data_IF_543214174239
#
_entry.id   IF_543214174239
#
_cell.length_a   1.000
_cell.length_b   1.000
_cell.length_c   1.000
_cell.angle_alpha   90.00
_cell.angle_beta   90.00
_cell.angle_gamma   90.00
#
_symmetry.space_group_name_H-M   'P 1'
#
loop_
_entity.id
_entity.type
_entity.pdbx_description
1 polymer ?
#
# COMPACT_ATOMS: atom_id res chain seq x y z
N UNK A 1 3.59 -10.05 -10.07
CA UNK A 1 2.21 -9.97 -10.73
C UNK A 1 3.36 -9.54 -12.04
N UNK A 2 1.88 -10.19 -12.51
CA UNK A 2 2.43 -10.13 -14.18
C UNK A 2 0.82 -9.91 -14.90
N UNK A 3 1.37 -8.95 -15.78
CA UNK A 3 -0.35 -8.63 -16.43
C UNK A 3 -0.37 -8.86 -18.18
N UNK A 4 -1.32 -9.77 -18.73
CA UNK A 4 -1.47 -9.27 -20.30
C UNK A 4 -2.41 -8.48 -20.68
N UNK A 5 -1.46 -7.60 -21.61
CA UNK A 5 -2.57 -6.34 -22.05
C UNK A 5 -2.11 -6.24 -23.57
N UNK A 6 -3.23 -5.59 -23.95
CA UNK A 6 -2.86 -4.92 -25.29
C UNK A 6 -2.74 -3.28 -25.36
N UNK A 7 -2.20 -2.41 -25.92
CA UNK A 7 -2.12 -1.14 -26.12
C UNK A 7 -2.95 -0.45 -26.95
N UNK A 8 -3.87 0.46 -26.21
CA UNK A 8 -4.04 0.95 -27.19
C UNK A 8 -4.52 3.15 -26.96
N UNK A 9 -4.08 3.69 -28.17
CA UNK A 9 -4.25 4.99 -27.87
C UNK A 9 -5.59 5.65 -26.72
N UNK A 10 -5.04 6.38 -26.28
CA UNK A 10 -5.98 6.72 -25.36
C UNK A 10 -7.02 8.35 -26.09
N UNK A 11 -8.20 8.43 -26.12
CA UNK A 11 -9.36 8.86 -26.86
C UNK A 11 -8.80 10.45 -26.28
N UNK A 12 -9.30 11.36 -27.64
CA UNK A 12 -8.86 12.58 -27.25
C UNK A 12 -9.60 13.06 -26.31
N UNK A 13 -10.69 13.01 -25.59
CA UNK A 13 -11.37 13.53 -24.70
C UNK A 13 -10.78 13.36 -23.62
N UNK A 14 -10.15 11.97 -23.43
CA UNK A 14 -9.91 11.44 -22.09
C UNK A 14 -8.23 11.76 -21.89
N UNK A 15 -7.70 12.41 -22.75
CA UNK A 15 -5.96 12.52 -23.01
C UNK A 15 -5.74 13.56 -21.55
N UNK A 16 -6.42 14.82 -21.47
CA UNK A 16 -5.72 15.77 -20.46
C UNK A 16 -5.74 14.93 -19.04
N UNK A 17 -6.97 14.16 -18.71
CA UNK A 17 -7.36 13.17 -17.58
C UNK A 17 -5.93 12.59 -17.42
N UNK A 18 -5.92 11.64 -18.50
CA UNK A 18 -4.70 10.58 -18.47
C UNK A 18 -3.28 10.91 -17.98
N UNK A 19 -2.91 12.56 -18.67
CA UNK A 19 -1.86 13.23 -18.73
C UNK A 19 -1.39 13.36 -17.14
N UNK A 20 -2.80 14.08 -16.74
CA UNK A 20 -2.77 14.25 -15.15
C UNK A 20 -2.53 13.23 -14.19
N UNK A 21 -2.85 12.19 -14.43
CA UNK A 21 -3.28 10.81 -13.66
C UNK A 21 -1.43 10.09 -13.56
N UNK A 22 -0.50 10.20 -14.48
CA UNK A 22 0.38 9.87 -15.11
C UNK A 22 1.44 10.90 -14.17
N UNK A 23 1.55 12.20 -14.79
CA UNK A 23 1.59 13.43 -13.80
C UNK A 23 1.78 13.44 -12.55
N UNK A 24 1.01 12.90 -11.83
CA UNK A 24 0.94 13.10 -10.11
C UNK A 24 1.56 11.69 -10.07
N UNK A 25 2.44 10.73 -10.35
CA UNK A 25 3.29 10.09 -9.86
C UNK A 25 4.75 10.01 -10.24
N UNK A 26 4.85 10.36 -11.94
CA UNK A 26 5.58 10.74 -12.61
C UNK A 26 6.11 12.44 -13.30
N UNK A 27 6.33 12.93 -12.92
CA UNK A 27 6.23 14.35 -13.68
C UNK A 27 7.13 14.50 -14.91
N UNK A 28 6.81 14.77 -16.25
CA UNK A 28 7.15 14.53 -17.54
C UNK A 28 6.94 16.02 -18.74
N UNK A 29 7.61 16.53 -18.98
CA UNK A 29 6.94 17.75 -19.60
C UNK A 29 6.40 17.19 -21.61
N UNK A 30 7.17 16.10 -21.61
CA UNK A 30 6.56 15.48 -22.79
C UNK A 30 5.15 14.94 -22.71
N UNK A 31 4.40 14.87 -21.14
CA UNK A 31 2.72 14.77 -20.93
C UNK A 31 2.36 16.24 -21.50
N UNK A 32 2.50 17.37 -21.47
CA UNK A 32 2.24 18.18 -21.74
C UNK A 32 1.66 18.44 -23.37
N UNK A 33 2.98 18.06 -23.89
CA UNK A 33 2.91 17.73 -25.72
C UNK A 33 1.38 16.92 -25.98
N UNK A 34 1.69 15.62 -25.04
CA UNK A 34 0.53 14.38 -25.37
C UNK A 34 -0.41 14.68 -24.60
N UNK A 35 -1.17 15.50 -23.91
CA UNK A 35 -2.69 15.90 -23.41
C UNK A 35 -3.07 17.33 -24.29
N UNK A 36 -2.43 17.57 -25.13
CA UNK A 36 -3.19 18.56 -26.17
C UNK A 36 -4.57 17.80 -26.90
N UNK A 37 -5.40 18.46 -26.87
CA UNK A 37 -6.27 18.03 -27.59
C UNK A 37 -6.15 17.59 -29.31
N UNK A 38 -5.36 18.83 -29.83
CA UNK A 38 -5.20 18.37 -30.94
C UNK A 38 -3.04 17.87 -31.05
N UNK A 39 -2.94 16.97 -31.52
CA UNK A 39 -1.61 16.26 -31.38
C UNK A 39 -1.15 17.48 -32.86
N UNK A 40 0.04 17.93 -32.15
CA UNK A 40 1.14 18.12 -33.47
C UNK A 40 1.74 17.03 -34.19
N UNK A 41 2.65 16.62 -35.33
CA UNK A 41 2.81 15.98 -35.99
C UNK A 41 4.59 15.48 -35.02
N UNK A 42 4.54 14.23 -34.97
CA UNK A 42 5.68 13.85 -33.90
C UNK A 42 5.66 14.57 -32.47
N UNK A 43 4.25 14.39 -31.75
CA UNK A 43 4.41 14.76 -30.47
C UNK A 43 3.85 13.50 -29.64
N UNK A 44 4.74 13.09 -28.80
CA UNK A 44 4.08 11.78 -28.01
C UNK A 44 2.73 11.28 -27.83
N UNK A 45 2.50 10.21 -27.98
CA UNK A 45 1.27 9.61 -27.41
C UNK A 45 1.23 9.00 -26.45
N UNK A 46 -0.22 9.34 -25.97
CA UNK A 46 -0.88 9.09 -24.64
C UNK A 46 -0.98 7.42 -25.02
N UNK A 47 -0.69 5.78 -24.68
CA UNK A 47 -1.20 4.41 -24.82
C UNK A 47 -2.24 4.39 -22.81
N UNK A 48 -3.04 3.54 -23.71
CA UNK A 48 -3.59 2.88 -22.27
C UNK A 48 -3.43 1.34 -22.25
N UNK A 49 -2.79 0.52 -21.50
CA UNK A 49 -3.00 -0.41 -21.27
C UNK A 49 -4.51 -1.13 -20.85
N UNK A 50 -4.92 -1.59 -21.81
CA UNK A 50 -5.81 -2.63 -21.77
C UNK A 50 -6.02 -4.01 -21.20
N UNK A 51 -5.85 -4.45 -19.91
CA UNK A 51 -5.32 -5.61 -19.52
C UNK A 51 -6.69 -6.61 -20.09
N UNK A 52 -6.24 -7.71 -20.06
CA UNK A 52 -7.00 -8.90 -20.61
C UNK A 52 -6.55 -10.05 -19.50
N UNK A 53 -5.80 -10.21 -18.64
CA UNK A 53 -5.37 -11.38 -17.54
C UNK A 53 -4.59 -10.41 -16.40
N UNK A 54 -4.16 -10.59 -15.37
CA UNK A 54 -3.32 -10.55 -14.65
C UNK A 54 -3.00 -11.95 -13.72
N UNK A 55 -1.84 -12.46 -13.40
CA UNK A 55 -1.33 -13.21 -13.14
C UNK A 55 -1.07 -13.12 -11.72
N UNK A 56 -1.10 -13.43 -10.74
CA UNK A 56 -0.19 -13.10 -9.59
C UNK A 56 0.14 -14.35 -8.85
N UNK A 57 1.20 -14.47 -8.19
CA UNK A 57 1.96 -15.18 -7.20
C UNK A 57 2.17 -14.62 -6.16
N UNK A 58 1.55 -14.59 -4.72
CA UNK A 58 2.49 -14.18 -3.64
C UNK A 58 3.11 -15.82 -2.88
N UNK A 59 3.74 -15.23 -1.68
CA UNK A 59 3.75 -16.27 -0.88
C UNK A 59 2.89 -17.56 -0.76
N UNK A 60 1.95 -17.47 -0.37
CA UNK A 60 1.19 -18.30 -0.39
C UNK A 60 -0.34 -18.76 -1.24
N UNK A 61 -0.36 -17.88 -2.10
CA UNK A 61 -1.32 -17.98 -3.22
C UNK A 61 -1.17 -17.74 -4.87
N UNK A 62 -1.67 -18.74 -5.90
CA UNK A 62 -0.97 -18.31 -6.87
C UNK A 62 -2.62 -18.34 -7.73
N UNK A 63 -2.82 -17.01 -8.63
CA UNK A 63 -3.90 -17.38 -9.60
C UNK A 63 -4.41 -16.67 -10.48
N UNK A 64 -5.19 -16.19 -11.47
CA UNK A 64 -5.56 -15.60 -12.50
C UNK A 64 -7.01 -14.73 -12.48
N UNK A 65 -6.45 -13.74 -12.67
CA UNK A 65 -8.09 -12.78 -12.65
C UNK A 65 -8.00 -12.02 -14.03
N UNK A 66 -9.57 -12.38 -14.41
CA UNK A 66 -9.44 -12.04 -15.76
C UNK A 66 -9.90 -10.17 -16.13
N UNK A 67 -9.67 -9.53 -17.12
CA UNK A 67 -9.14 -8.40 -17.65
C UNK A 67 -10.61 -7.44 -16.74
N UNK A 68 -11.56 -7.95 -17.15
CA UNK A 68 -13.01 -7.24 -17.04
C UNK A 68 -12.82 -7.26 -15.22
N UNK A 69 -12.75 -8.61 -14.97
CA UNK A 69 -13.31 -8.13 -13.44
C UNK A 69 -12.20 -7.71 -13.09
N UNK A 70 -10.75 -7.28 -12.86
CA UNK A 70 -9.43 -6.81 -12.86
C UNK A 70 -10.23 -5.26 -12.69
N UNK A 71 -10.70 -4.94 -13.82
CA UNK A 71 -11.20 -2.87 -13.95
C UNK A 71 -12.31 -3.41 -13.15
N UNK A 72 -12.95 -3.63 -12.72
CA UNK A 72 -14.01 -3.12 -12.18
C UNK A 72 -13.95 -3.00 -10.71
N UNK A 73 -12.52 -4.18 -10.22
CA UNK A 73 -11.87 -3.30 -8.68
C UNK A 73 -11.37 -2.16 -8.53
N UNK A 74 -11.56 -1.60 -7.66
CA UNK A 74 -11.10 -0.94 -6.64
C UNK A 74 -9.54 -1.27 -5.66
N UNK A 75 -8.48 -0.57 -5.65
CA UNK A 75 -7.65 -0.61 -4.83
C UNK A 75 -8.58 0.04 -3.20
N UNK A 76 -8.29 -0.71 -1.93
CA UNK A 76 -8.51 -0.28 -0.92
C UNK A 76 -8.06 1.03 -0.50
N UNK A 77 -8.97 1.52 0.06
CA UNK A 77 -8.33 3.45 -0.07
C UNK A 77 -7.34 3.14 1.05
N UNK A 78 -6.60 2.17 1.86
CA UNK A 78 -5.43 2.19 2.54
C UNK A 78 -4.13 1.50 1.93
N UNK A 79 -4.14 1.66 0.48
CA UNK A 79 -3.29 0.60 -0.12
C UNK A 79 -1.91 1.68 0.33
N UNK A 80 -3.04 3.08 -0.34
CA UNK A 80 -1.53 3.94 -0.66
C UNK A 80 -0.66 4.31 1.18
N UNK A 81 -1.74 4.48 2.13
CA UNK A 81 -1.27 4.57 3.14
C UNK A 81 -0.71 3.95 3.87
N UNK A 82 -0.42 2.68 3.31
CA UNK A 82 -0.23 1.46 4.14
C UNK A 82 1.36 1.41 3.09
N UNK A 83 1.65 1.65 1.53
CA UNK A 83 3.09 1.80 1.24
C UNK A 83 4.28 2.96 2.09
N UNK A 84 3.53 4.46 2.66
CA UNK A 84 3.73 5.16 2.90
C UNK A 84 4.30 5.15 4.35
N UNK A 85 3.68 4.36 5.08
CA UNK A 85 3.77 3.61 6.75
C UNK A 85 5.07 2.60 6.22
N UNK A 86 4.75 1.48 5.80
CA UNK A 86 5.77 0.88 4.97
C UNK A 86 7.25 1.54 4.98
N UNK A 87 7.34 2.31 4.14
CA UNK A 87 8.79 3.35 3.48
C UNK A 87 8.78 3.55 5.16
N UNK A 88 8.32 4.23 6.04
CA UNK A 88 8.69 5.06 7.31
C UNK A 88 9.04 3.88 8.24
N UNK A 89 8.44 3.23 8.69
CA UNK A 89 8.68 1.70 9.52
C UNK A 89 10.10 1.49 9.40
N UNK A 90 10.40 0.79 7.77
CA UNK A 90 11.53 0.69 7.02
C UNK A 90 12.46 1.49 7.15
N UNK A 91 12.64 2.55 6.94
CA UNK A 91 13.34 4.01 7.17
C UNK A 91 14.11 4.01 8.82
N UNK A 92 12.89 4.05 9.12
CA UNK A 92 13.18 4.98 10.48
C UNK A 92 13.23 4.08 12.29
N UNK A 93 12.40 2.98 11.60
CA UNK A 93 11.98 2.08 13.19
C UNK A 93 12.21 0.38 12.92
N UNK A 94 12.97 0.25 12.17
CA UNK A 94 13.43 -1.42 12.19
C UNK A 94 13.92 -1.97 13.42
N UNK A 95 14.65 -1.29 14.14
CA UNK A 95 15.11 -1.66 15.50
C UNK A 95 13.76 -1.83 16.37
N UNK A 96 12.63 -0.99 16.56
CA UNK A 96 11.50 -1.22 17.18
C UNK A 96 11.21 -2.34 16.53
N UNK A 97 10.83 -2.46 15.23
CA UNK A 97 10.42 -3.45 14.47
C UNK A 97 10.87 -5.04 14.98
N UNK A 98 12.12 -5.09 14.97
CA UNK A 98 13.05 -6.34 15.44
C UNK A 98 12.79 -6.81 16.80
N UNK A 99 12.50 -5.99 17.92
CA UNK A 99 12.26 -5.92 19.53
C UNK A 99 10.71 -6.22 19.13
N UNK A 100 9.50 -6.28 18.41
CA UNK A 100 8.42 -6.12 18.68
C UNK A 100 8.23 -7.14 17.86
N UNK A 101 8.51 -7.75 17.29
CA UNK A 101 8.36 -9.20 15.89
C UNK A 101 8.81 -10.15 16.72
N UNK A 102 10.30 -9.86 17.87
CA UNK A 102 10.99 -10.71 19.02
C UNK A 102 10.31 -10.84 20.51
N UNK A 103 8.62 -10.44 20.10
CA UNK A 103 7.94 -10.93 21.05
C UNK A 103 6.65 -11.93 20.88
N UNK A 104 6.43 -11.94 19.38
CA UNK A 104 5.78 -12.66 19.23
C UNK A 104 6.07 -14.30 18.95
N UNK A 105 5.13 -15.04 19.60
CA UNK A 105 5.75 -16.45 19.47
C UNK A 105 6.01 -17.48 18.51
N UNK A 106 7.08 -17.81 19.03
CA UNK A 106 7.78 -18.83 17.36
C UNK A 106 8.05 -17.88 16.82
N UNK A 107 8.29 -16.55 16.14
CA UNK A 107 8.89 -15.84 15.35
C UNK A 107 10.32 -15.54 15.48
N UNK A 108 11.33 -15.79 14.51
CA UNK A 108 12.74 -15.85 14.96
C UNK A 108 12.91 -14.42 14.99
N UNK A 109 14.61 -14.35 15.76
CA UNK A 109 15.23 -12.99 16.56
C UNK A 109 15.66 -13.12 14.94
N UNK A 110 16.02 -11.55 14.84
CA UNK A 110 17.11 -10.97 13.71
C UNK A 110 16.51 -9.97 13.28
N UNK A 111 17.25 -9.15 12.32
CA UNK A 111 16.82 -7.70 11.65
C UNK A 111 15.00 -8.03 10.64
N UNK A 112 14.56 -6.49 10.79
CA UNK A 112 13.25 -7.28 10.90
C UNK A 112 12.91 -5.66 9.80
N UNK A 113 12.09 -6.08 9.06
CA UNK A 113 11.63 -4.83 7.67
C UNK A 113 10.10 -5.59 7.74
N UNK A 114 8.96 -4.91 7.61
CA UNK A 114 8.19 -4.75 7.21
C UNK A 114 7.62 -4.92 5.84
N UNK A 115 7.04 -6.14 5.47
CA UNK A 115 6.90 -6.35 4.00
C UNK A 115 5.67 -6.10 3.54
N UNK A 116 4.81 -6.22 3.87
CA UNK A 116 3.39 -6.20 3.85
C UNK A 116 2.55 -5.41 4.90
N UNK A 117 1.56 -4.62 4.52
CA UNK A 117 0.57 -4.05 5.45
C UNK A 117 -0.97 -4.06 4.81
N UNK A 118 -1.63 -4.59 5.07
CA UNK A 118 -3.04 -4.24 4.79
C UNK A 118 -4.33 -4.21 5.53
N UNK A 119 -5.65 -4.26 5.65
CA UNK A 119 -6.83 -3.89 6.06
C UNK A 119 -6.41 -4.89 7.72
N UNK A 120 -5.75 -6.27 7.61
CA UNK A 120 -6.11 -7.33 8.54
C UNK A 120 -4.91 -7.20 9.34
N UNK A 121 -3.63 -6.68 8.76
CA UNK A 121 -2.05 -7.22 9.50
C UNK A 121 -1.23 -6.97 8.75
N UNK A 122 0.19 -7.17 9.31
CA UNK A 122 1.38 -6.57 8.70
C UNK A 122 1.82 -8.08 8.53
N UNK A 123 2.75 -8.32 7.73
CA UNK A 123 3.81 -9.60 6.92
C UNK A 123 5.03 -8.56 7.31
N UNK A 124 5.68 -9.27 8.60
CA UNK A 124 7.41 -9.14 8.97
C UNK A 124 8.15 -10.13 7.96
N UNK A 125 9.18 -9.77 7.19
CA UNK A 125 10.48 -10.27 6.94
C UNK A 125 11.22 -10.47 7.82
N UNK A 126 11.97 -11.09 8.45
CA UNK A 126 13.02 -11.67 9.68
C UNK A 126 13.79 -12.28 8.93
N UNK A 127 15.11 -11.49 9.13
CA UNK A 127 16.41 -12.51 8.89
C UNK A 127 16.89 -12.51 10.02
N UNK A 128 17.17 -14.17 10.08
CA UNK A 128 17.77 -15.05 11.40
C UNK A 128 18.79 -14.48 11.77
N UNK A 129 19.42 -14.26 13.28
CA UNK A 129 20.85 -13.57 13.30
C UNK A 129 21.42 -15.14 13.54
N UNK A 130 21.01 -16.23 13.40
CA UNK A 130 21.98 -17.08 13.54
C UNK A 130 22.04 -17.80 12.00
N UNK A 131 21.49 -16.91 10.76
CA UNK A 131 22.39 -17.02 9.81
C UNK A 131 21.08 -18.53 9.17
N UNK A 132 20.22 -19.18 9.60
CA UNK A 132 19.49 -20.06 9.30
C UNK A 132 18.61 -19.67 8.61
N UNK A 133 18.51 -18.52 7.95
CA UNK A 133 17.41 -18.09 6.98
C UNK A 133 16.81 -16.72 7.11
N UNK A 134 15.60 -16.68 6.01
CA UNK A 134 14.62 -15.66 6.66
C UNK A 134 12.92 -16.25 7.00
N UNK A 135 12.36 -15.61 7.57
CA UNK A 135 11.13 -16.04 7.94
C UNK A 135 10.22 -14.90 7.07
N UNK A 136 8.84 -15.43 7.05
CA UNK A 136 7.57 -14.25 6.73
C UNK A 136 6.79 -14.19 7.85
N UNK A 137 6.82 -13.27 9.06
CA UNK A 137 5.85 -13.56 9.97
C UNK A 137 4.34 -12.52 9.73
N UNK A 138 3.35 -13.39 10.28
CA UNK A 138 2.26 -12.85 10.33
C UNK A 138 1.66 -12.34 11.30
N UNK A 139 2.04 -10.43 11.19
CA UNK A 139 1.26 -10.33 12.76
C UNK A 139 -0.23 -9.59 12.11
N UNK A 140 -1.80 -10.42 12.78
CA UNK A 140 -3.01 -9.95 12.45
C UNK A 140 -3.49 -8.81 13.88
N UNK A 141 -4.27 -7.68 12.83
CA UNK A 141 -4.84 -6.72 14.03
C UNK A 141 -6.40 -7.22 14.85
N UNK A 142 -6.43 -6.94 15.91
CA UNK A 142 -7.17 -7.25 16.81
C UNK A 142 -8.87 -6.96 15.99
N UNK A 143 -8.86 -5.86 14.94
CA UNK A 143 -10.15 -5.28 14.09
C UNK A 143 -9.27 -4.90 12.88
N UNK A 144 -10.28 -5.22 11.71
CA UNK A 144 -9.40 -4.78 10.00
C UNK A 144 -9.63 -2.91 10.63
N UNK A 145 -8.62 -2.83 9.72
CA UNK A 145 -8.37 -1.15 9.45
C UNK A 145 -8.97 -0.44 8.40
N UNK A 146 -9.84 -0.04 8.03
CA UNK A 146 -10.67 0.87 7.33
C UNK A 146 -10.31 2.18 6.73
N UNK A 147 -9.70 2.77 7.71
CA UNK A 147 -8.62 3.88 7.70
C UNK A 147 -7.45 4.23 7.56
N UNK A 148 -6.32 4.96 6.77
CA UNK A 148 -5.44 5.40 7.09
C UNK A 148 -4.59 5.20 9.05
N UNK A 149 -5.51 6.32 9.65
CA UNK A 149 -5.20 6.58 11.11
C UNK A 149 -5.44 5.19 11.80
N UNK A 150 -5.92 4.09 11.32
CA UNK A 150 -6.54 3.01 12.38
C UNK A 150 -5.40 2.08 11.67
N UNK A 151 -4.87 1.76 10.14
CA UNK A 151 -3.54 1.28 9.87
C UNK A 151 -2.26 1.32 10.34
N UNK A 152 -2.02 3.20 10.33
CA UNK A 152 -0.82 3.94 11.49
C UNK A 152 -1.09 3.46 12.56
N UNK A 153 -2.18 3.50 13.62
CA UNK A 153 -2.23 3.39 15.12
C UNK A 153 -1.98 1.39 15.88
N UNK A 154 -2.66 1.25 14.59
CA UNK A 154 -2.44 -0.27 14.72
C UNK A 154 -0.62 -0.93 14.85
N UNK A 155 -0.32 -0.07 13.40
CA UNK A 155 1.35 -0.08 13.45
C UNK A 155 2.46 -0.03 14.77
N UNK A 156 1.44 1.33 15.39
CA UNK A 156 3.04 1.74 16.12
C UNK A 156 2.67 1.09 17.82
N UNK A 157 1.27 1.15 17.55
CA UNK A 157 0.43 0.64 19.05
C UNK A 157 1.30 -1.10 19.12
N UNK A 158 1.36 -1.63 18.36
CA UNK A 158 2.20 -2.86 17.89
C UNK A 158 3.80 -2.52 18.16
N UNK A 159 4.66 -1.58 17.78
CA UNK A 159 5.81 -1.07 17.97
C UNK A 159 6.40 -1.10 19.33
N UNK A 160 5.21 -0.73 19.93
CA UNK A 160 5.18 0.35 21.28
C UNK A 160 4.80 -0.69 22.31
N UNK A 161 3.93 -1.72 21.90
CA UNK A 161 3.75 -2.82 22.77
C UNK A 161 4.82 -3.30 23.65
N UNK A 162 5.28 -3.02 25.17
CA UNK A 162 6.19 -3.18 25.72
C UNK A 162 5.75 -4.51 26.82
N UNK A 163 4.19 -4.69 26.58
CA UNK A 163 3.75 -5.48 27.83
C UNK A 163 4.05 -5.64 29.25
N UNK A 164 2.75 -5.94 29.90
CA UNK A 164 1.42 -5.64 30.21
C UNK A 164 0.63 -4.51 30.99
N UNK A 165 -0.33 -3.87 30.60
CA UNK A 165 -1.44 -3.97 30.98
C UNK A 165 -1.19 -2.42 31.62
N UNK A 166 -1.74 -0.90 30.94
CA UNK A 166 -2.94 -0.46 31.12
C UNK A 166 -3.47 0.30 29.80
N UNK A 167 -3.87 0.02 28.51
CA UNK A 167 -4.46 0.58 27.67
C UNK A 167 -5.43 0.60 27.48
N UNK A 168 -6.36 1.07 28.30
CA UNK A 168 -8.21 0.57 27.87
C UNK A 168 -8.32 2.10 28.22
N UNK A 169 -7.77 3.19 28.60
CA UNK A 169 -8.37 4.80 28.83
C UNK A 169 -7.71 5.61 27.67
N UNK A 170 -6.27 5.14 27.11
CA UNK A 170 -5.93 5.93 26.01
C UNK A 170 -6.38 5.78 24.90
N UNK A 171 -7.12 4.41 24.47
CA UNK A 171 -7.84 4.53 23.16
C UNK A 171 -9.18 5.17 22.82
N UNK A 172 -9.93 5.77 24.14
CA UNK A 172 -11.18 5.94 24.19
C UNK A 172 -11.29 7.58 23.64
N UNK A 173 -10.03 8.67 24.02
CA UNK A 173 -9.48 9.64 23.61
C UNK A 173 -9.17 10.19 22.23
N UNK A 174 -8.37 9.04 21.90
CA UNK A 174 -8.03 9.36 20.38
C UNK A 174 -8.76 8.49 19.53
N UNK A 175 -10.16 8.21 19.60
CA UNK A 175 -10.97 7.69 18.40
C UNK A 175 -11.75 8.31 18.00
N UNK A 176 -11.78 9.85 18.66
CA UNK A 176 -12.29 10.77 18.59
C UNK A 176 -11.69 11.97 16.77
N UNK A 177 -10.19 11.60 16.97
CA UNK A 177 -9.46 12.56 15.86
C UNK A 177 -9.47 11.62 14.56
N UNK A 178 -9.97 10.60 14.45
CA UNK A 178 -9.89 9.90 13.49
C UNK A 178 -11.45 10.36 12.20
N UNK A 179 -12.81 10.45 13.41
CA UNK A 179 -13.73 11.13 12.83
C UNK A 179 -13.85 12.42 12.34
N UNK A 180 -12.81 13.30 12.84
CA UNK A 180 -12.74 14.34 12.38
C UNK A 180 -11.87 15.46 11.08
N UNK A 181 -11.58 14.71 10.33
CA UNK A 181 -11.19 14.95 8.72
C UNK A 181 -11.23 14.76 7.91
N UNK A 182 -12.61 13.71 8.20
CA UNK A 182 -13.78 13.85 6.70
C UNK A 182 -15.21 14.28 6.71
N UNK A 183 -15.22 15.35 7.22
CA UNK A 183 -16.35 16.56 7.13
C UNK A 183 -16.53 17.15 5.73
N UNK A 184 -17.03 17.24 5.13
CA UNK A 184 -17.22 18.12 3.55
C UNK A 184 -16.60 19.34 3.76
N UNK A 185 -16.01 20.30 2.92
CA UNK A 185 -15.66 21.16 2.97
C UNK A 185 -16.62 22.05 2.23
N UNK A 186 -18.06 22.33 2.82
CA UNK A 186 -19.08 23.03 2.52
C UNK A 186 -18.81 24.57 2.54
N UNK A 187 -19.08 24.86 0.99
CA UNK A 187 -18.70 26.56 1.00
C UNK A 187 -19.15 26.94 -0.69
#
# INVERSE_FOLDING_TARGET
MWCQAGLAEVPPADRRSAALAVWEREPDEALLAAAKRRREPGAPVLLRAVVHRVMYHTYDASGLIEGSAFALARPHPITAPAEEIIGRVNDRYRDELARAVGRVRGAPRGAAWLWELDARGATVWVGAADGTGAALVRIPWSRPADAACQLERAVFDFLADDGPQEAADAASTRHRRCRRREGPAGG
#
